data_IF_292356650849
#
_entry.id   IF_292356650849
#
_cell.length_a   1.000
_cell.length_b   1.000
_cell.length_c   1.000
_cell.angle_alpha   90.00
_cell.angle_beta   90.00
_cell.angle_gamma   90.00
#
_symmetry.space_group_name_H-M   'P 1'
#
loop_
_entity.id
_entity.type
_entity.pdbx_description
1 polymer ?
#
# COMPACT_ATOMS: atom_id res chain seq x y z
N UNK A 1 -6.81 -19.91 8.92
CA UNK A 1 -5.58 -19.40 9.68
C UNK A 1 -6.41 -18.37 10.84
N UNK A 2 -5.57 -18.49 11.63
CA UNK A 2 -5.92 -17.04 12.80
C UNK A 2 -4.92 -15.68 12.18
N UNK A 3 -6.22 -14.99 12.94
CA UNK A 3 -6.03 -13.45 12.60
C UNK A 3 -4.62 -13.10 13.01
N UNK A 4 -3.72 -13.41 14.16
CA UNK A 4 -2.24 -13.22 14.01
C UNK A 4 -1.38 -13.41 13.53
N UNK A 5 -1.67 -14.92 12.37
CA UNK A 5 -0.81 -15.32 11.33
C UNK A 5 -1.11 -14.33 10.30
N UNK A 6 -1.79 -14.18 10.18
CA UNK A 6 -2.34 -12.96 8.94
C UNK A 6 -1.67 -11.45 9.29
N UNK A 7 -1.72 -11.37 10.94
CA UNK A 7 -1.03 -9.81 11.33
C UNK A 7 0.43 -9.97 11.23
N UNK A 8 1.03 -11.52 11.02
CA UNK A 8 2.23 -11.47 11.17
C UNK A 8 3.11 -11.37 9.71
N UNK A 9 2.45 -12.18 8.76
CA UNK A 9 2.91 -12.44 7.57
C UNK A 9 2.77 -10.75 6.66
N UNK A 10 1.80 -10.32 7.40
CA UNK A 10 1.33 -8.94 6.42
C UNK A 10 2.58 -7.95 6.62
N UNK A 11 2.88 -7.98 8.18
CA UNK A 11 3.83 -6.80 8.70
C UNK A 11 4.85 -7.58 8.65
N UNK A 12 5.29 -8.75 8.08
CA UNK A 12 6.80 -9.48 7.71
C UNK A 12 7.13 -8.78 6.10
N UNK A 13 6.08 -9.32 5.24
CA UNK A 13 6.11 -8.23 4.02
C UNK A 13 5.89 -6.78 3.96
N UNK A 14 5.21 -6.25 4.78
CA UNK A 14 5.96 -4.57 5.22
C UNK A 14 6.67 -4.50 6.15
N UNK A 15 7.34 -5.21 6.73
CA UNK A 15 8.99 -4.36 7.14
C UNK A 15 9.94 -4.86 6.06
N UNK A 16 9.84 -4.87 4.85
CA UNK A 16 10.99 -5.03 4.09
C UNK A 16 10.87 -4.36 3.14
N UNK A 17 12.43 -3.76 3.03
CA UNK A 17 12.19 -2.41 1.98
C UNK A 17 11.98 -2.26 0.83
N UNK A 18 12.73 -3.91 0.55
CA UNK A 18 11.77 -3.83 -1.17
C UNK A 18 10.38 -3.54 -1.32
N UNK A 19 9.37 -3.82 -0.21
CA UNK A 19 7.42 -3.57 -0.35
C UNK A 19 7.26 -2.17 -0.43
N UNK A 20 8.83 -1.34 -0.29
CA UNK A 20 8.84 0.07 0.08
C UNK A 20 9.23 0.73 -1.45
N UNK A 21 9.97 0.04 -1.83
CA UNK A 21 11.51 0.66 -2.63
C UNK A 21 9.95 1.25 -4.14
N UNK A 22 10.48 2.45 -4.65
CA UNK A 22 11.52 3.14 -4.45
C UNK A 22 11.06 4.44 -3.03
N UNK A 23 10.05 4.11 -2.64
CA UNK A 23 9.46 5.18 -2.12
C UNK A 23 9.80 4.89 -0.45
N UNK A 24 10.95 4.72 -0.02
CA UNK A 24 11.52 4.20 0.96
C UNK A 24 11.07 5.19 2.30
N UNK A 25 10.86 6.11 2.16
CA UNK A 25 10.60 7.37 3.00
C UNK A 25 9.21 7.55 3.57
N UNK A 26 8.30 6.61 2.41
CA UNK A 26 6.74 6.36 3.32
C UNK A 26 6.83 5.44 4.26
N UNK A 27 7.53 4.42 4.39
CA UNK A 27 7.45 3.51 5.53
C UNK A 27 7.62 4.22 6.72
N UNK A 28 6.59 3.81 7.38
CA UNK A 28 6.25 4.22 9.01
C UNK A 28 7.90 3.73 9.84
N UNK A 29 8.14 4.14 11.29
CA UNK A 29 8.69 3.26 12.05
C UNK A 29 8.07 2.28 12.50
N UNK A 30 8.42 1.18 13.11
CA UNK A 30 7.45 -0.04 13.60
C UNK A 30 6.16 0.34 14.51
N UNK A 31 6.84 1.22 15.60
CA UNK A 31 6.04 1.71 16.58
C UNK A 31 5.44 3.59 15.82
N UNK A 32 5.16 3.64 14.90
CA UNK A 32 4.71 5.11 14.57
C UNK A 32 3.23 4.08 13.80
N UNK A 33 2.12 5.08 13.43
CA UNK A 33 0.76 4.36 13.07
C UNK A 33 0.98 4.66 11.67
N UNK A 34 0.34 3.80 10.86
CA UNK A 34 0.40 3.81 9.35
C UNK A 34 -1.41 4.74 9.22
N UNK A 35 -0.94 6.25 8.89
CA UNK A 35 -2.10 7.39 8.16
C UNK A 35 -2.89 7.27 6.87
N UNK A 36 -3.73 7.48 6.76
CA UNK A 36 -4.49 7.15 6.09
C UNK A 36 -4.33 8.36 5.01
N UNK A 37 -3.67 9.75 5.83
CA UNK A 37 -2.82 10.28 4.01
C UNK A 37 -2.05 9.26 3.67
N UNK A 38 -0.84 8.63 4.56
CA UNK A 38 0.33 8.03 4.01
C UNK A 38 -0.22 6.97 3.26
N UNK A 39 -1.24 5.98 3.38
CA UNK A 39 -1.86 4.94 2.79
C UNK A 39 -2.73 5.47 1.43
N UNK A 40 -3.31 6.51 1.29
CA UNK A 40 -3.51 7.20 0.29
C UNK A 40 -2.34 7.46 -0.95
N UNK A 41 -1.16 8.17 -0.28
CA UNK A 41 0.08 8.75 -0.81
C UNK A 41 0.67 7.11 -1.58
N UNK A 42 0.69 6.37 -0.79
CA UNK A 42 1.14 4.81 -1.21
C UNK A 42 0.55 4.75 -2.28
N UNK A 43 -0.94 4.30 -2.02
CA UNK A 43 -1.59 3.62 -3.06
C UNK A 43 -1.74 4.64 -4.47
N UNK A 44 -1.52 5.95 -4.51
CA UNK A 44 -0.81 6.92 -5.72
C UNK A 44 0.20 6.75 -6.48
N UNK A 45 0.97 6.53 -5.83
CA UNK A 45 2.07 6.60 -6.08
C UNK A 45 2.56 5.44 -6.98
N UNK A 46 2.70 4.37 -6.38
CA UNK A 46 2.05 2.83 -6.82
C UNK A 46 1.39 2.30 -7.67
N UNK A 47 -0.22 3.13 -7.42
CA UNK A 47 -0.60 2.67 -8.60
C UNK A 47 -1.19 3.15 -9.64
N UNK A 48 -0.89 4.72 -9.92
CA UNK A 48 -1.02 5.10 -11.16
C UNK A 48 0.18 5.10 -12.35
N UNK A 49 0.87 5.10 -11.81
CA UNK A 49 2.17 4.30 -12.70
C UNK A 49 2.05 3.13 -13.09
N UNK A 50 0.77 1.89 -12.70
CA UNK A 50 0.23 0.89 -12.93
C UNK A 50 -0.31 0.89 -14.10
N UNK A 51 -1.39 1.66 -13.79
CA UNK A 51 -2.61 2.60 -14.64
C UNK A 51 -2.02 3.61 -15.98
N UNK A 52 -1.10 3.97 -15.78
CA UNK A 52 -0.56 4.67 -17.06
C UNK A 52 0.59 3.55 -17.87
N UNK A 53 0.96 3.03 -17.75
CA UNK A 53 2.25 1.83 -18.28
C UNK A 53 1.25 0.70 -18.65
N UNK A 54 0.15 0.20 -18.22
CA UNK A 54 -1.05 -0.40 -19.12
C UNK A 54 -2.02 0.19 -19.84
N UNK A 55 -1.87 1.48 -19.78
CA UNK A 55 -2.76 2.52 -20.95
C UNK A 55 -1.91 2.21 -22.22
N UNK A 56 -0.27 2.73 -21.73
CA UNK A 56 0.49 2.56 -22.91
C UNK A 56 0.96 1.67 -23.77
N UNK A 57 1.39 0.40 -22.90
CA UNK A 57 1.04 -1.11 -23.36
C UNK A 57 -0.24 -1.14 -24.21
N UNK A 58 -1.44 -0.97 -24.30
CA UNK A 58 -2.42 -1.26 -24.46
C UNK A 58 -3.05 -0.62 -25.74
N UNK A 59 -2.53 1.05 -25.78
CA UNK A 59 -2.35 1.74 -27.06
C UNK A 59 -1.46 1.39 -28.58
N UNK A 60 -0.16 0.58 -27.56
CA UNK A 60 1.16 0.17 -28.72
C UNK A 60 0.01 -1.12 -29.37
N UNK A 61 -1.08 -1.69 -29.01
CA UNK A 61 -1.47 -3.13 -29.40
C UNK A 61 -2.53 -2.49 -30.07
N UNK A 62 -3.39 -1.70 -29.68
CA UNK A 62 -5.25 -1.19 -29.89
C UNK A 62 -4.90 0.04 -29.57
N UNK A 63 -4.94 1.45 -30.44
CA UNK A 63 -4.86 2.82 -30.31
C UNK A 63 -6.33 3.17 -29.57
N UNK A 64 -6.95 2.27 -30.05
CA UNK A 64 -8.61 2.66 -28.84
C UNK A 64 -8.43 2.65 -27.92
N UNK A 65 -7.60 1.69 -27.05
CA UNK A 65 -6.96 1.11 -25.74
C UNK A 65 -7.15 2.57 -24.47
N UNK A 66 -6.87 3.75 -25.78
CA UNK A 66 -6.50 5.02 -24.67
C UNK A 66 -7.59 5.69 -24.20
N UNK A 67 -8.73 5.11 -24.23
CA UNK A 67 -10.37 5.69 -24.24
C UNK A 67 -10.40 5.08 -22.54
N UNK A 68 -9.45 3.97 -22.15
CA UNK A 68 -9.88 2.77 -21.54
C UNK A 68 -8.77 4.26 -20.23
N UNK A 69 -8.08 4.69 -20.34
CA UNK A 69 -6.78 5.44 -19.58
C UNK A 69 -7.46 5.92 -18.49
N UNK A 70 -8.86 6.80 -18.14
CA UNK A 70 -9.01 7.45 -16.82
C UNK A 70 -9.50 6.29 -16.01
N UNK A 71 -10.55 5.32 -17.00
CA UNK A 71 -10.38 3.82 -15.78
C UNK A 71 -9.37 3.46 -15.22
N UNK A 72 -8.13 2.98 -15.96
CA UNK A 72 -7.03 2.23 -15.37
C UNK A 72 -6.50 3.52 -14.56
N UNK A 73 -5.99 4.41 -14.86
CA UNK A 73 -5.22 5.81 -13.81
C UNK A 73 -5.94 5.41 -12.25
N UNK A 74 -7.62 5.54 -12.58
CA UNK A 74 -7.90 5.59 -11.49
C UNK A 74 -8.31 4.16 -10.34
N UNK A 75 -8.49 2.92 -11.26
CA UNK A 75 -9.12 1.59 -10.33
C UNK A 75 -7.59 0.91 -9.91
N UNK A 76 -6.10 0.87 -10.36
CA UNK A 76 -5.24 0.59 -9.69
C UNK A 76 -4.93 1.42 -7.99
N UNK A 77 -4.55 2.95 -8.08
CA UNK A 77 -4.57 3.90 -6.73
C UNK A 77 -5.90 3.12 -5.76
N UNK A 78 -7.18 3.07 -6.19
CA UNK A 78 -8.35 2.69 -5.91
C UNK A 78 -8.16 1.72 -5.00
N UNK A 79 -8.05 0.57 -5.44
CA UNK A 79 -8.10 -0.94 -5.26
C UNK A 79 -6.60 -1.05 -3.89
N UNK A 80 -5.36 -0.39 -4.85
CA UNK A 80 -4.52 -0.60 -3.56
C UNK A 80 -4.15 0.49 -2.39
N UNK A 81 -4.93 1.56 -2.47
CA UNK A 81 -5.56 1.87 -1.33
C UNK A 81 -6.57 1.08 -0.42
N UNK A 82 -8.32 0.70 -0.88
CA UNK A 82 -8.65 -0.13 -0.29
C UNK A 82 -7.71 -1.05 0.68
N UNK A 83 -7.31 -1.86 -0.36
CA UNK A 83 -6.49 -3.31 0.65
C UNK A 83 -5.68 -2.75 1.24
N UNK A 84 -4.71 -1.21 1.05
CA UNK A 84 -3.87 -0.97 2.00
C UNK A 84 -4.83 -0.61 3.55
N UNK A 85 -6.02 0.35 3.36
CA UNK A 85 -6.81 1.14 4.46
C UNK A 85 -7.39 -0.19 5.11
N UNK A 86 -8.33 -1.26 4.39
CA UNK A 86 -8.47 -2.00 5.26
C UNK A 86 -7.84 -3.32 5.69
N UNK A 87 -6.63 -3.73 5.48
CA UNK A 87 -6.00 -4.75 5.57
C UNK A 87 -3.99 -4.08 6.64
N UNK A 88 -3.24 -4.03 5.65
CA UNK A 88 -2.29 -3.34 5.93
C UNK A 88 -1.93 -2.37 7.20
N UNK A 89 -2.81 -1.01 7.03
CA UNK A 89 -2.91 -0.58 7.61
C UNK A 89 -3.37 -0.61 9.67
N UNK A 90 -4.82 -1.13 9.32
CA UNK A 90 -5.19 -1.98 10.64
C UNK A 90 -4.25 -3.39 11.23
N UNK A 91 -3.52 -3.64 10.27
CA UNK A 91 -3.05 -4.57 11.25
C UNK A 91 -1.64 -3.99 11.31
N UNK A 92 -0.92 -3.21 10.45
CA UNK A 92 0.35 -2.00 11.45
C UNK A 92 -0.27 -1.60 12.65
N UNK A 93 -1.55 -1.15 12.68
CA UNK A 93 -1.96 0.26 13.94
C UNK A 93 -1.77 -0.42 15.47
N UNK A 94 -2.51 -2.06 15.13
CA UNK A 94 -2.28 -2.68 16.06
C UNK A 94 -1.23 -3.30 16.39
N UNK A 95 -0.06 -3.49 16.23
CA UNK A 95 1.06 -3.98 16.15
C UNK A 95 1.83 -2.53 16.83
N UNK A 96 2.05 -1.80 16.35
CA UNK A 96 2.47 -0.35 16.80
C UNK A 96 1.77 0.22 18.30
N UNK A 97 0.90 -0.46 18.41
CA UNK A 97 -0.02 0.08 19.48
C UNK A 97 0.66 -1.06 20.56
N UNK A 98 0.97 -2.41 20.27
CA UNK A 98 1.21 -2.92 21.05
C UNK A 98 2.94 -2.81 21.27
N UNK A 99 3.70 -2.02 20.34
CA UNK A 99 5.25 -1.74 20.76
C UNK A 99 4.98 -0.54 21.74
N UNK A 100 4.20 0.31 21.03
CA UNK A 100 4.11 1.89 22.17
C UNK A 100 3.79 1.17 23.76
N UNK A 101 3.30 0.04 23.72
CA UNK A 101 2.51 0.36 25.33
C UNK A 101 3.96 -0.99 26.36
N UNK A 102 4.51 -1.18 25.43
CA UNK A 102 5.80 -2.22 26.30
C UNK A 102 6.79 -1.25 26.23
N UNK A 103 6.88 -0.04 25.35
CA UNK A 103 8.33 1.13 25.16
C UNK A 103 7.47 2.47 26.59
N UNK A 104 6.40 1.65 27.14
CA UNK A 104 5.80 2.80 28.36
C UNK A 104 6.66 2.54 29.64
N UNK A 105 6.54 0.88 29.18
CA UNK A 105 6.78 0.21 30.36
C UNK A 105 7.85 -0.06 31.33
N UNK A 106 8.83 0.08 30.05
CA UNK A 106 10.71 0.03 30.20
C UNK A 106 11.23 1.59 30.71
#
# INVERSE_FOLDING_TARGET
>A
MSLEHLENAVNEVSDKDWSWWPFLWLRPEKHEPMTLTRLATVAFLFGAPIGAFLTVVGAMVNPEAKYAAPVLLAIFPLLLFFVASVVVGPMWNRRAERLRARAKIE
#
